data_IF_447918515792
#
_entry.id   IF_447918515792
#
_cell.length_a   1.000
_cell.length_b   1.000
_cell.length_c   1.000
_cell.angle_alpha   90.00
_cell.angle_beta   90.00
_cell.angle_gamma   90.00
#
_symmetry.space_group_name_H-M   'P 1'
#
loop_
_entity.id
_entity.type
_entity.pdbx_description
1 polymer ?
#
# COMPACT_ATOMS: atom_id res chain seq x y z
N UNK A 1 33.68 52.46 -7.00
CA UNK A 1 32.47 51.29 -6.31
C UNK A 1 31.23 50.20 -7.59
N UNK A 2 32.09 49.67 -8.30
CA UNK A 2 32.72 48.41 -8.28
C UNK A 2 31.64 47.54 -7.14
N UNK A 3 31.13 46.28 -7.88
CA UNK A 3 31.14 44.64 -7.13
C UNK A 3 29.72 43.95 -7.68
N UNK A 4 29.63 42.88 -8.18
CA UNK A 4 28.44 42.01 -8.14
C UNK A 4 27.84 41.58 -10.06
N UNK A 5 29.27 41.40 -10.80
CA UNK A 5 29.01 40.77 -11.70
C UNK A 5 29.29 38.80 -10.55
N UNK A 6 27.60 38.35 -10.73
CA UNK A 6 27.53 37.28 -10.00
C UNK A 6 28.24 35.80 -11.28
N UNK A 7 29.20 35.21 -11.30
CA UNK A 7 29.36 34.08 -12.26
C UNK A 7 28.42 33.00 -11.98
N UNK A 8 27.43 32.52 -12.80
CA UNK A 8 26.98 31.09 -12.81
C UNK A 8 27.71 30.90 -13.45
N UNK A 9 28.20 29.70 -12.75
CA UNK A 9 28.73 28.02 -13.39
C UNK A 9 28.40 27.64 -13.92
N UNK A 10 28.50 26.78 -14.97
CA UNK A 10 27.06 25.96 -15.35
C UNK A 10 27.32 24.78 -14.39
N UNK A 11 26.78 23.47 -13.73
CA UNK A 11 26.78 22.92 -13.41
C UNK A 11 27.00 21.46 -13.80
N UNK A 12 28.38 21.45 -13.44
CA UNK A 12 29.08 19.90 -13.92
C UNK A 12 27.65 18.96 -13.45
N UNK A 13 27.38 17.82 -15.09
CA UNK A 13 26.62 16.69 -14.95
C UNK A 13 26.96 15.94 -13.67
N UNK A 14 26.26 15.29 -12.92
CA UNK A 14 26.41 14.55 -11.59
C UNK A 14 26.96 13.28 -12.27
N UNK A 15 28.31 12.40 -12.06
CA UNK A 15 28.82 11.13 -12.40
C UNK A 15 27.81 10.54 -12.72
N UNK A 16 27.70 10.00 -13.94
CA UNK A 16 27.28 8.90 -14.02
C UNK A 16 27.79 7.70 -13.74
N UNK A 17 27.44 7.07 -12.72
CA UNK A 17 28.21 5.81 -12.56
C UNK A 17 28.34 4.90 -13.45
N UNK A 18 29.99 4.70 -13.78
CA UNK A 18 29.74 3.40 -14.59
C UNK A 18 28.51 2.31 -14.72
N UNK A 19 28.91 1.89 -15.89
CA UNK A 19 27.47 0.70 -14.99
C UNK A 19 28.34 -0.74 -14.47
N UNK A 20 29.59 -0.73 -14.61
CA UNK A 20 30.53 -1.20 -13.84
C UNK A 20 30.72 -0.97 -12.47
N UNK A 21 29.86 -0.37 -11.64
CA UNK A 21 30.16 0.17 -10.38
C UNK A 21 28.98 -0.14 -9.79
N UNK A 22 28.05 -1.06 -10.36
CA UNK A 22 26.28 -1.42 -9.37
C UNK A 22 27.03 -2.87 -9.15
N UNK A 23 26.93 -2.37 -7.82
CA UNK A 23 26.79 -3.68 -6.78
C UNK A 23 25.66 -3.71 -6.12
N UNK A 24 25.31 -5.22 -6.57
CA UNK A 24 23.90 -5.78 -6.07
C UNK A 24 24.24 -6.09 -4.41
N UNK A 25 23.20 -6.02 -3.80
CA UNK A 25 23.10 -6.08 -2.21
C UNK A 25 23.50 -7.32 -1.67
N UNK A 26 23.84 -8.14 -2.71
CA UNK A 26 24.25 -10.09 -2.41
C UNK A 26 25.99 -9.89 -2.68
N UNK A 27 26.59 -8.34 -2.99
CA UNK A 27 28.38 -8.35 -3.27
C UNK A 27 28.77 -8.78 -4.48
N UNK A 28 27.51 -9.35 -5.25
CA UNK A 28 28.24 -9.68 -6.74
C UNK A 28 28.33 -8.98 -7.60
N UNK A 29 29.58 -8.72 -8.24
CA UNK A 29 29.63 -7.54 -9.08
C UNK A 29 29.00 -7.97 -10.74
N UNK A 30 29.09 -6.98 -11.33
CA UNK A 30 27.98 -7.06 -12.55
C UNK A 30 29.20 -8.05 -13.66
N UNK A 31 30.30 -8.12 -13.19
CA UNK A 31 31.05 -8.94 -14.55
C UNK A 31 31.10 -10.09 -14.08
N UNK A 32 30.64 -10.77 -12.70
CA UNK A 32 30.36 -11.67 -11.88
C UNK A 32 29.10 -12.52 -12.44
N UNK A 33 27.90 -11.78 -12.27
CA UNK A 33 27.19 -12.16 -13.05
C UNK A 33 27.19 -12.26 -14.34
N UNK A 34 27.84 -11.17 -15.50
CA UNK A 34 28.02 -11.49 -16.85
C UNK A 34 28.77 -12.77 -17.13
N UNK A 35 29.74 -13.07 -16.06
CA UNK A 35 30.05 -14.50 -16.55
C UNK A 35 29.61 -15.63 -16.16
N UNK A 36 28.63 -16.08 -15.02
CA UNK A 36 27.53 -16.50 -14.69
C UNK A 36 26.73 -16.65 -16.03
N UNK A 37 26.27 -15.91 -16.23
CA UNK A 37 25.26 -15.77 -17.59
C UNK A 37 25.91 -16.43 -18.61
N UNK A 38 27.35 -15.81 -19.41
CA UNK A 38 28.07 -16.52 -20.40
C UNK A 38 27.93 -18.32 -19.84
N UNK A 39 28.29 -18.77 -18.47
CA UNK A 39 28.30 -19.93 -18.49
C UNK A 39 27.09 -21.19 -18.56
N UNK A 40 26.01 -20.27 -18.18
CA UNK A 40 24.64 -20.48 -18.06
C UNK A 40 24.37 -20.93 -20.10
N UNK A 41 24.55 -19.90 -20.96
CA UNK A 41 24.89 -20.00 -22.25
C UNK A 41 25.79 -20.69 -22.94
N UNK A 42 26.69 -21.16 -22.09
CA UNK A 42 27.28 -22.45 -22.77
C UNK A 42 26.97 -23.59 -22.79
N UNK A 43 26.54 -23.66 -21.31
CA UNK A 43 25.44 -24.91 -20.90
C UNK A 43 24.34 -25.36 -22.04
N UNK A 44 23.59 -24.13 -22.58
CA UNK A 44 22.52 -24.28 -23.53
C UNK A 44 23.08 -24.97 -24.45
N UNK A 45 24.23 -24.63 -24.91
CA UNK A 45 25.03 -25.51 -26.33
C UNK A 45 25.54 -26.89 -26.49
N UNK A 46 25.21 -27.43 -25.16
CA UNK A 46 25.49 -28.51 -24.62
C UNK A 46 24.54 -29.56 -25.60
N UNK A 47 24.80 -30.86 -26.06
CA UNK A 47 23.88 -31.39 -26.64
C UNK A 47 23.21 -32.61 -25.44
N UNK A 48 22.31 -32.40 -24.27
CA UNK A 48 21.59 -32.73 -23.50
C UNK A 48 20.71 -33.97 -24.40
N UNK A 49 20.59 -34.85 -23.92
CA UNK A 49 19.62 -35.95 -24.16
C UNK A 49 17.82 -35.57 -23.79
N UNK A 50 17.04 -35.63 -24.33
CA UNK A 50 15.90 -34.72 -24.02
C UNK A 50 15.66 -34.61 -22.48
N UNK A 51 15.38 -35.44 -22.37
CA UNK A 51 15.37 -35.65 -20.67
C UNK A 51 15.91 -34.21 -19.84
N UNK A 52 17.31 -34.23 -20.23
CA UNK A 52 18.21 -33.26 -19.09
C UNK A 52 17.91 -31.49 -20.11
N UNK A 53 17.57 -31.69 -21.04
CA UNK A 53 17.12 -30.32 -21.77
C UNK A 53 15.66 -30.11 -21.64
N UNK A 54 14.52 -30.90 -20.80
CA UNK A 54 13.78 -30.29 -20.53
C UNK A 54 14.01 -29.85 -18.84
N UNK A 55 14.56 -30.42 -18.66
CA UNK A 55 14.92 -30.23 -16.81
C UNK A 55 16.01 -29.13 -16.62
N UNK A 56 16.67 -28.88 -17.63
CA UNK A 56 17.11 -27.24 -17.83
C UNK A 56 16.29 -26.38 -18.41
N UNK A 57 15.68 -26.69 -19.55
CA UNK A 57 14.35 -25.52 -19.74
C UNK A 57 13.47 -25.22 -18.47
N UNK A 58 13.33 -26.75 -17.61
CA UNK A 58 11.83 -26.13 -16.48
C UNK A 58 12.84 -25.30 -15.53
N UNK A 59 14.35 -25.63 -15.07
CA UNK A 59 14.89 -25.30 -14.16
C UNK A 59 15.19 -23.67 -14.68
N UNK A 60 15.50 -23.55 -16.05
CA UNK A 60 15.67 -22.50 -16.78
C UNK A 60 14.05 -21.23 -16.21
N UNK A 61 12.84 -21.53 -16.72
CA UNK A 61 11.61 -21.12 -16.87
C UNK A 61 11.54 -20.67 -15.16
N UNK A 62 12.03 -21.76 -14.11
CA UNK A 62 11.41 -21.50 -12.86
C UNK A 62 12.40 -20.42 -12.22
N UNK A 63 13.91 -20.17 -12.49
CA UNK A 63 14.42 -19.36 -12.50
C UNK A 63 14.58 -17.72 -13.17
N UNK A 64 14.07 -17.84 -14.70
CA UNK A 64 13.42 -16.60 -14.58
C UNK A 64 12.73 -16.13 -14.31
N UNK A 65 11.09 -16.90 -13.72
CA UNK A 65 9.81 -16.55 -13.46
C UNK A 65 10.29 -16.03 -12.42
N UNK A 66 10.82 -16.91 -11.11
CA UNK A 66 11.61 -15.92 -9.75
C UNK A 66 12.45 -15.03 -9.73
N UNK A 67 13.16 -14.89 -10.59
CA UNK A 67 14.33 -13.53 -10.52
C UNK A 67 13.30 -12.20 -11.61
N UNK A 68 12.98 -12.66 -12.53
CA UNK A 68 12.09 -11.41 -13.56
C UNK A 68 10.71 -10.47 -13.09
N UNK A 69 11.00 -9.29 -12.73
CA UNK A 69 9.95 -8.67 -12.53
C UNK A 69 8.84 -8.79 -13.75
N UNK A 70 7.42 -9.64 -13.44
CA UNK A 70 6.68 -10.04 -14.68
C UNK A 70 5.48 -9.11 -14.69
N UNK A 71 5.46 -7.58 -13.69
CA UNK A 71 3.81 -7.13 -13.92
C UNK A 71 3.96 -5.72 -14.09
N UNK A 72 3.52 -5.26 -15.36
CA UNK A 72 4.21 -3.99 -15.54
C UNK A 72 2.70 -3.14 -15.14
N UNK A 73 3.32 -2.30 -13.77
CA UNK A 73 2.60 -0.91 -12.73
C UNK A 73 2.66 0.04 -13.38
N UNK A 74 2.82 1.15 -11.84
CA UNK A 74 3.02 2.01 -11.71
C UNK A 74 3.66 2.81 -10.77
N UNK A 75 4.35 3.44 -10.92
CA UNK A 75 4.77 4.64 -9.69
C UNK A 75 3.30 5.76 -9.84
N UNK A 76 2.61 5.88 -8.88
CA UNK A 76 2.09 7.32 -9.06
C UNK A 76 1.50 7.78 -7.89
N UNK A 77 1.00 9.40 -7.79
CA UNK A 77 0.24 9.89 -6.86
C UNK A 77 -1.22 9.55 -6.59
N UNK A 78 -2.07 9.87 -5.49
CA UNK A 78 -3.56 9.77 -5.51
C UNK A 78 -3.95 10.91 -5.29
N UNK A 79 -4.40 11.31 -6.07
CA UNK A 79 -5.04 12.91 -5.75
C UNK A 79 -6.90 12.62 -5.71
N UNK A 80 -7.29 12.73 -4.62
CA UNK A 80 -8.27 12.92 -4.64
C UNK A 80 -9.08 14.26 -4.92
N UNK A 81 -10.47 14.13 -5.78
CA UNK A 81 -11.37 15.08 -5.84
C UNK A 81 -11.27 16.81 -5.06
N UNK A 82 -11.61 15.61 -3.48
CA UNK A 82 -11.74 16.85 -2.72
C UNK A 82 -10.16 17.69 -2.41
N UNK A 83 -9.47 17.53 -2.96
CA UNK A 83 -8.29 18.80 -3.44
C UNK A 83 -6.80 17.94 -2.49
N UNK A 84 -6.79 17.09 -1.87
CA UNK A 84 -5.62 16.43 -0.69
C UNK A 84 -5.06 15.27 -1.43
N UNK A 85 -3.80 14.65 -1.88
CA UNK A 85 -3.21 13.71 -2.34
C UNK A 85 -2.94 12.63 -0.82
N UNK A 86 -3.44 11.30 -1.22
CA UNK A 86 -3.52 10.17 -0.49
C UNK A 86 -1.90 10.27 0.29
N UNK A 87 -1.83 10.14 1.70
CA UNK A 87 -0.43 9.77 1.84
C UNK A 87 -0.53 8.17 2.59
N UNK A 88 0.83 8.04 3.35
CA UNK A 88 0.92 7.09 4.04
C UNK A 88 1.96 6.92 4.84
N UNK A 89 1.73 7.65 6.01
CA UNK A 89 3.14 8.16 7.04
C UNK A 89 3.72 6.64 7.39
N UNK A 90 5.30 7.16 8.05
CA UNK A 90 5.98 5.33 8.68
C UNK A 90 5.13 5.08 9.76
N UNK A 91 4.24 5.74 10.45
CA UNK A 91 3.93 5.09 11.51
C UNK A 91 2.59 4.15 11.11
N UNK A 92 2.71 4.01 9.62
CA UNK A 92 1.73 3.66 8.97
C UNK A 92 0.22 4.09 8.72
N UNK A 93 0.26 5.24 9.54
CA UNK A 93 -1.33 6.31 9.77
C UNK A 93 -1.41 6.62 7.81
N UNK A 94 -2.48 6.25 7.35
CA UNK A 94 -3.13 6.85 6.22
C UNK A 94 -4.40 7.92 5.69
N UNK A 95 -3.65 9.01 5.70
CA UNK A 95 -5.06 10.18 5.60
C UNK A 95 -4.05 11.09 3.99
N UNK A 96 -4.87 12.39 4.15
CA UNK A 96 -4.82 13.41 3.50
C UNK A 96 -3.79 14.15 3.45
N UNK A 97 -3.47 14.66 2.18
CA UNK A 97 -2.57 16.07 2.91
C UNK A 97 -2.54 16.98 1.05
N UNK A 98 -2.16 18.22 1.76
CA UNK A 98 -2.24 19.10 0.47
C UNK A 98 -0.17 19.58 0.16
N UNK A 99 0.05 19.20 1.21
CA UNK A 99 1.74 19.04 0.91
C UNK A 99 2.01 18.20 -0.45
N UNK A 100 2.18 18.49 -1.54
CA UNK A 100 2.73 18.02 -2.58
C UNK A 100 4.50 17.68 -2.57
N UNK A 101 5.18 17.89 -2.31
CA UNK A 101 6.45 17.93 -1.99
C UNK A 101 6.64 16.80 -0.61
N UNK A 102 5.59 15.79 -0.01
CA UNK A 102 5.80 15.14 0.85
C UNK A 102 6.52 13.90 0.12
N UNK A 103 6.74 13.18 0.83
CA UNK A 103 7.95 12.23 0.10
C UNK A 103 6.78 10.68 0.20
N UNK A 104 5.82 10.68 0.88
CA UNK A 104 4.99 10.09 1.60
C UNK A 104 3.72 9.37 0.67
N UNK A 105 3.72 10.47 -0.69
CA UNK A 105 2.71 10.65 -1.46
C UNK A 105 2.60 9.42 -2.68
N UNK A 106 3.88 8.56 -2.63
CA UNK A 106 4.33 8.24 -3.55
C UNK A 106 4.03 6.25 -3.07
N UNK A 107 2.89 6.12 -4.68
CA UNK A 107 2.81 4.21 -4.83
C UNK A 107 3.02 3.79 -5.74
N UNK A 108 3.18 2.53 -5.34
CA UNK A 108 3.42 1.41 -6.48
C UNK A 108 1.45 0.60 -6.51
N UNK A 109 1.25 1.11 -7.76
CA UNK A 109 0.00 0.80 -8.26
C UNK A 109 0.18 -0.94 -9.25
N UNK A 110 0.25 -1.74 -8.48
CA UNK A 110 0.75 -3.63 -9.06
C UNK A 110 -0.69 -3.76 -9.67
N UNK A 111 -0.49 -4.29 -10.95
CA UNK A 111 -1.93 -4.87 -11.16
C UNK A 111 -1.97 -6.71 -11.36
N UNK A 112 -2.48 -6.21 -10.47
CA UNK A 112 -2.75 -8.35 -9.45
C UNK A 112 -3.85 -9.35 -10.03
N UNK A 113 -4.30 -8.40 -10.66
CA UNK A 113 -5.80 -9.37 -11.80
C UNK A 113 -6.41 -8.38 -13.12
N UNK A 114 -7.26 -8.65 -13.97
CA UNK A 114 -8.00 -8.28 -14.27
C UNK A 114 -9.06 -6.45 -13.46
N UNK A 115 -8.31 -5.51 -14.01
CA UNK A 115 -8.81 -4.49 -13.80
C UNK A 115 -8.26 -4.29 -11.69
N UNK A 116 -7.57 -5.20 -11.25
CA UNK A 116 -7.39 -5.34 -9.79
C UNK A 116 -5.85 -4.96 -9.63
N UNK A 117 -5.91 -4.17 -8.69
CA UNK A 117 -4.44 -3.38 -7.80
C UNK A 117 -4.32 -3.64 -6.70
N UNK A 118 -3.30 -3.97 -6.84
CA UNK A 118 -2.48 -3.47 -5.45
C UNK A 118 -1.56 -2.32 -4.91
N UNK A 119 -2.05 -1.58 -3.94
CA UNK A 119 -1.95 -0.04 -3.49
C UNK A 119 -0.70 -0.18 -2.41
N UNK A 120 0.53 0.22 -2.68
CA UNK A 120 1.83 -0.06 -1.84
C UNK A 120 2.28 1.08 -1.71
N UNK A 121 2.87 1.60 -0.44
CA UNK A 121 3.49 2.75 -0.26
C UNK A 121 4.99 2.53 -1.06
N UNK A 122 5.54 3.17 -1.78
CA UNK A 122 7.19 3.18 -1.71
C UNK A 122 8.28 3.53 -0.97
N UNK A 123 7.71 3.96 0.17
CA UNK A 123 8.75 4.20 1.22
C UNK A 123 8.62 3.25 2.35
N UNK A 124 7.00 3.06 2.98
CA UNK A 124 7.09 2.26 4.23
C UNK A 124 7.29 0.56 3.88
N UNK A 125 6.84 0.08 1.95
CA UNK A 125 6.70 -1.42 1.56
C UNK A 125 5.27 -1.78 2.06
N UNK A 126 4.51 -0.95 2.90
CA UNK A 126 3.27 -1.47 3.28
C UNK A 126 2.17 -1.50 1.97
N UNK A 127 1.48 -2.50 2.10
CA UNK A 127 -0.31 -2.30 1.34
C UNK A 127 -0.78 -1.62 1.87
N UNK A 128 -1.85 -0.63 1.60
CA UNK A 128 -3.07 -0.71 1.60
C UNK A 128 -4.58 -1.84 1.94
N UNK A 129 -5.07 -2.41 3.16
CA UNK A 129 -5.87 -2.79 3.28
C UNK A 129 -7.36 -2.31 3.35
N UNK A 130 -8.38 -2.77 3.36
CA UNK A 130 -9.47 -2.89 3.88
C UNK A 130 -10.10 -4.23 4.31
N UNK A 131 -10.46 -4.16 5.62
CA UNK A 131 -10.93 -5.26 6.59
C UNK A 131 -12.53 -5.17 6.36
N UNK A 132 -12.98 -6.58 6.74
CA UNK A 132 -14.82 -6.75 6.93
C UNK A 132 -15.26 -5.82 7.38
N UNK A 133 -14.98 -4.75 8.72
CA UNK A 133 -15.34 -3.84 9.27
C UNK A 133 -15.49 -2.50 7.81
N UNK A 134 -14.53 -2.72 7.06
CA UNK A 134 -14.84 -1.65 6.09
C UNK A 134 -13.51 -0.71 6.60
N UNK A 135 -12.45 -0.54 7.65
CA UNK A 135 -11.50 -0.19 8.04
C UNK A 135 -10.48 -0.09 6.97
N UNK A 136 -9.78 1.09 6.32
CA UNK A 136 -9.08 0.98 5.71
C UNK A 136 -7.90 1.09 6.82
N UNK A 137 -6.29 0.09 6.44
CA UNK A 137 -5.74 -0.51 7.36
C UNK A 137 -4.01 -0.63 6.34
N UNK A 138 -2.98 -0.82 6.96
CA UNK A 138 -1.72 -1.00 6.36
C UNK A 138 -1.14 -2.34 6.75
N UNK A 139 -0.85 -3.31 5.44
CA UNK A 139 -0.28 -4.94 6.34
C UNK A 139 1.03 -4.84 5.31
N UNK A 140 1.88 -5.55 6.02
CA UNK A 140 3.32 -5.76 5.51
C UNK A 140 3.08 -6.89 4.43
N UNK A 141 2.39 -7.75 4.56
CA UNK A 141 1.83 -9.20 3.82
C UNK A 141 0.43 -8.69 2.86
N UNK A 142 1.19 -9.21 1.62
CA UNK A 142 -0.47 -9.19 0.53
C UNK A 142 -1.50 -9.84 0.87
N UNK A 143 -2.06 -9.76 1.39
CA UNK A 143 -3.45 -10.08 1.46
C UNK A 143 -4.38 -9.89 0.22
N UNK A 144 -5.70 -11.09 0.65
CA UNK A 144 -6.63 -11.14 -0.50
C UNK A 144 -7.64 -9.11 -0.37
N UNK A 145 -7.54 -8.76 1.37
CA UNK A 145 -8.43 -7.13 1.54
C UNK A 145 -7.17 -6.10 1.03
N UNK A 146 -5.81 -6.30 0.26
CA UNK A 146 -5.05 -5.63 -0.61
C UNK A 146 -5.78 -5.25 -1.38
N UNK A 147 -6.52 -6.47 -1.78
CA UNK A 147 -6.95 -5.84 -3.57
C UNK A 147 -7.97 -5.21 -3.84
N UNK A 148 -7.90 -3.93 -4.54
CA UNK A 148 -8.96 -3.37 -5.06
C UNK A 148 -9.18 -3.50 -6.53
N UNK A 149 -10.57 -3.68 -6.45
CA UNK A 149 -11.37 -2.85 -8.32
C UNK A 149 -11.06 -1.46 -8.31
N UNK A 150 -10.52 -1.31 -9.43
CA UNK A 150 -10.20 0.31 -10.12
C UNK A 150 -11.24 -0.09 -10.87
N UNK A 151 -11.41 1.21 -11.24
CA UNK A 151 -13.18 1.64 -12.21
C UNK A 151 -13.01 3.07 -12.21
N UNK A 152 -13.24 3.29 -13.56
CA UNK A 152 -13.55 4.85 -13.71
C UNK A 152 -15.18 5.29 -13.79
N UNK A 153 -14.85 6.28 -13.40
CA UNK A 153 -16.00 6.97 -13.15
C UNK A 153 -16.61 8.48 -14.10
N UNK A 154 -17.14 8.64 -14.57
CA UNK A 154 -17.59 9.78 -15.53
C UNK A 154 -16.28 10.07 -16.48
N UNK A 155 -15.77 9.08 -17.40
CA UNK A 155 -14.55 9.36 -17.69
C UNK A 155 -13.62 9.78 -17.61
N UNK A 156 -13.03 9.96 -16.34
CA UNK A 156 -12.22 11.11 -15.75
C UNK A 156 -11.47 10.48 -14.32
N UNK A 157 -12.62 9.96 -13.16
CA UNK A 157 -11.78 9.58 -12.08
C UNK A 157 -11.79 8.47 -11.98
N UNK A 158 -10.85 7.80 -11.37
CA UNK A 158 -10.70 6.18 -10.78
C UNK A 158 -11.19 6.61 -9.45
N UNK A 159 -12.31 5.20 -9.48
CA UNK A 159 -12.41 4.76 -7.90
C UNK A 159 -11.96 3.11 -7.26
N UNK A 160 -11.48 2.80 -5.91
CA UNK A 160 -11.27 1.89 -5.69
C UNK A 160 -11.94 1.23 -4.55
N UNK A 161 -12.11 0.27 -5.03
CA UNK A 161 -13.50 -0.62 -3.89
C UNK A 161 -12.94 -1.99 -3.92
N UNK A 162 -13.16 -2.10 -2.62
CA UNK A 162 -12.93 -3.69 -1.90
C UNK A 162 -13.23 -5.06 -2.91
N UNK A 163 -12.48 -6.14 -3.42
CA UNK A 163 -13.02 -7.23 -3.81
C UNK A 163 -13.91 -8.23 -2.82
N UNK A 164 -13.62 -8.03 -1.78
CA UNK A 164 -14.27 -8.37 -0.76
C UNK A 164 -15.58 -8.25 -0.47
N UNK A 165 -15.46 -6.80 0.25
CA UNK A 165 -16.39 -6.43 1.25
C UNK A 165 -17.22 -5.38 0.52
N UNK A 166 -19.00 -5.73 0.78
CA UNK A 166 -19.94 -4.67 -0.27
C UNK A 166 -20.83 -4.59 1.33
N UNK A 167 -21.79 -3.63 0.85
CA UNK A 167 -23.26 -3.61 1.87
C UNK A 167 -23.80 -5.35 1.59
N UNK A 168 -24.35 -5.44 2.32
CA UNK A 168 -24.96 -7.19 2.22
C UNK A 168 -26.07 -7.00 1.67
N UNK A 169 -27.11 -6.02 1.86
CA UNK A 169 -28.52 -5.57 1.44
C UNK A 169 -28.48 -5.59 0.24
N UNK A 170 -27.84 -4.50 -0.19
CA UNK A 170 -27.95 -3.46 -1.65
C UNK A 170 -26.94 -3.66 -2.14
N UNK A 171 -26.06 -4.45 -2.05
CA UNK A 171 -24.78 -5.36 -2.90
C UNK A 171 -23.53 -4.42 -3.09
N UNK A 172 -23.95 -2.72 -2.77
CA UNK A 172 -23.29 -1.53 -2.89
C UNK A 172 -21.72 -1.84 -2.62
N UNK A 173 -20.82 -1.46 -3.48
CA UNK A 173 -19.40 -1.85 -2.81
C UNK A 173 -18.80 -0.56 -2.12
N UNK A 174 -17.67 -1.08 -1.17
CA UNK A 174 -17.18 -0.32 -0.16
C UNK A 174 -16.02 0.28 -1.09
N UNK A 175 -15.77 1.60 -0.98
CA UNK A 175 -14.73 2.51 -1.38
C UNK A 175 -13.57 2.71 -0.55
N UNK A 176 -12.21 3.02 -1.11
CA UNK A 176 -11.28 4.00 -0.66
C UNK A 176 -12.03 5.36 -0.78
N UNK A 177 -11.62 6.16 0.14
CA UNK A 177 -12.04 7.83 0.34
C UNK A 177 -11.34 8.87 0.79
N UNK A 178 -11.15 9.88 0.87
CA UNK A 178 -10.90 10.82 1.80
C UNK A 178 -12.39 11.68 1.97
N UNK A 179 -12.73 12.46 3.45
CA UNK A 179 -13.27 13.53 3.69
C UNK A 179 -12.66 14.84 2.79
N UNK A 180 -13.92 15.66 3.20
CA UNK A 180 -13.15 17.43 2.68
C UNK A 180 -12.34 18.11 3.74
N UNK A 181 -12.39 16.95 4.97
CA UNK A 181 -11.45 17.50 6.00
C UNK A 181 -9.63 16.93 5.65
N UNK A 182 -9.59 16.14 4.91
CA UNK A 182 -8.01 15.12 4.18
C UNK A 182 -8.23 14.06 5.27
N UNK A 183 -9.32 13.41 5.81
CA UNK A 183 -9.49 12.65 6.79
C UNK A 183 -9.64 11.01 5.67
N UNK A 184 -8.77 9.73 5.76
CA UNK A 184 -9.29 8.54 5.42
C UNK A 184 -10.75 8.06 6.09
N UNK A 185 -11.66 7.82 5.01
CA UNK A 185 -13.12 7.49 5.57
C UNK A 185 -12.88 5.81 5.55
N UNK A 186 -13.86 5.49 6.54
CA UNK A 186 -14.46 4.36 6.57
C UNK A 186 -15.58 3.94 5.17
N UNK A 187 -14.85 2.12 4.66
CA UNK A 187 -14.95 2.04 3.26
C UNK A 187 -16.90 2.30 2.97
N UNK A 188 -17.41 1.77 3.47
CA UNK A 188 -19.13 1.29 3.53
C UNK A 188 -19.11 3.32 3.69
N UNK A 189 -19.14 4.23 4.39
CA UNK A 189 -19.55 5.17 4.14
C UNK A 189 -19.39 5.90 2.87
N UNK A 190 -18.45 5.63 2.64
CA UNK A 190 -17.63 5.87 0.76
C UNK A 190 -18.87 6.20 -0.27
N UNK A 191 -19.19 6.28 -1.21
CA UNK A 191 -20.04 6.29 -2.04
C UNK A 191 -19.38 6.59 -3.55
N UNK A 192 -19.44 5.61 -4.72
CA UNK A 192 -19.18 6.02 -6.04
C UNK A 192 -19.50 7.20 -6.45
N UNK A 193 -20.65 7.99 -6.46
CA UNK A 193 -21.08 8.61 -7.29
C UNK A 193 -20.74 10.34 -5.96
N UNK A 194 -19.80 10.05 -5.03
CA UNK A 194 -19.49 11.07 -4.02
C UNK A 194 -17.63 11.61 -4.36
N UNK A 195 -17.76 12.84 -4.36
CA UNK A 195 -15.89 13.21 -4.55
C UNK A 195 -14.97 12.21 -4.29
N UNK A 196 -15.55 12.39 -2.74
CA UNK A 196 -14.31 11.24 -1.90
C UNK A 196 -13.75 9.90 -2.02
N UNK A 197 -14.49 9.18 -3.16
CA UNK A 197 -14.24 8.08 -3.82
C UNK A 197 -13.30 8.19 -4.99
N UNK A 198 -13.49 9.52 -5.44
CA UNK A 198 -13.16 10.11 -6.81
C UNK A 198 -11.71 10.44 -6.82
N UNK A 199 -10.36 9.74 -7.24
CA UNK A 199 -9.06 10.06 -7.53
C UNK A 199 -8.52 9.58 -8.98
N UNK A 200 -7.57 10.93 -9.04
CA UNK A 200 -6.55 11.02 -10.36
C UNK A 200 -5.36 10.99 -9.89
N UNK A 201 -4.97 9.45 -10.44
CA UNK A 201 -4.01 9.05 -10.70
C UNK A 201 -2.54 10.09 -11.14
N UNK A 202 -1.76 10.70 -10.53
CA UNK A 202 -0.95 11.49 -11.05
C UNK A 202 0.70 10.33 -11.25
N UNK A 203 0.68 9.72 -12.87
CA UNK A 203 1.87 8.99 -12.98
C UNK A 203 3.30 9.89 -12.48
N UNK A 204 4.16 9.33 -12.11
CA UNK A 204 5.37 9.33 -11.77
C UNK A 204 6.46 8.62 -13.22
N UNK A 205 6.01 7.38 -12.93
CA UNK A 205 6.67 6.34 -13.67
C UNK A 205 6.08 5.24 -13.83
N UNK A 206 6.51 4.25 -14.92
CA UNK A 206 6.35 2.73 -15.01
C UNK A 206 7.28 2.13 -14.82
N UNK A 207 6.93 0.89 -14.06
CA UNK A 207 7.62 0.45 -13.14
C UNK A 207 7.14 -1.55 -13.01
N UNK A 208 8.66 -2.05 -13.48
CA UNK A 208 8.44 -3.62 -13.55
C UNK A 208 8.09 -4.16 -12.01
N UNK A 209 7.22 -5.05 -11.57
CA UNK A 209 6.91 -5.75 -10.21
C UNK A 209 6.76 -7.37 -10.32
N UNK A 210 7.17 -7.56 -9.14
CA UNK A 210 7.42 -9.07 -8.83
C UNK A 210 5.53 -9.25 -8.70
N UNK A 211 5.33 -10.69 -8.66
CA UNK A 211 4.33 -10.66 -8.11
C UNK A 211 4.10 -11.08 -7.03
N UNK A 212 3.43 -10.22 -6.13
CA UNK A 212 3.41 -10.44 -4.40
C UNK A 212 3.09 -11.42 -4.05
N UNK A 213 3.42 -12.34 -2.99
CA UNK A 213 3.29 -13.70 -2.69
C UNK A 213 2.02 -13.61 -1.91
N UNK A 214 0.87 -13.96 -1.77
CA UNK A 214 -0.19 -14.26 -1.44
C UNK A 214 -0.30 -14.83 0.14
N UNK A 215 -1.01 -13.90 0.65
CA UNK A 215 -0.86 -14.83 1.91
C UNK A 215 -2.45 -14.66 2.98
N UNK A 216 -2.80 -15.47 3.47
CA UNK A 216 -3.89 -15.78 4.17
C UNK A 216 -4.01 -14.20 5.10
N UNK A 217 -5.74 -14.08 5.59
CA UNK A 217 -5.80 -13.14 6.41
C UNK A 217 -6.11 -13.37 7.84
N UNK A 218 -4.45 -13.07 8.74
CA UNK A 218 -4.66 -13.04 9.71
C UNK A 218 -5.68 -13.39 10.69
N UNK A 219 -6.53 -13.81 11.65
CA UNK A 219 -7.72 -14.06 12.28
C UNK A 219 -7.32 -12.95 13.55
N UNK A 220 -7.43 -12.05 13.56
CA UNK A 220 -6.79 -10.94 14.50
C UNK A 220 -7.69 -11.95 16.05
N UNK A 221 -7.36 -11.97 16.54
CA UNK A 221 -8.11 -12.25 17.75
C UNK A 221 -8.45 -10.55 18.76
N UNK A 222 -9.90 -10.54 19.65
CA UNK A 222 -10.44 -9.30 19.40
C UNK A 222 -8.98 -8.57 20.71
N UNK A 223 -9.18 -7.19 20.83
CA UNK A 223 -8.08 -6.33 21.57
C UNK A 223 -8.17 -6.88 22.93
N UNK A 224 -6.66 -7.57 23.12
CA UNK A 224 -6.47 -7.79 24.46
C UNK A 224 -7.06 -6.54 25.96
N UNK A 225 -7.92 -7.02 26.05
CA UNK A 225 -8.24 -5.99 27.34
C UNK A 225 -7.37 -6.11 28.48
N UNK A 226 -6.78 -4.59 28.39
CA UNK A 226 -5.08 -4.02 29.60
C UNK A 226 -5.87 -4.76 30.60
N UNK A 227 -5.40 -5.59 31.39
CA UNK A 227 -5.69 -6.03 32.75
C UNK A 227 -5.18 -4.80 33.89
N UNK A 228 -6.34 -3.75 34.42
CA UNK A 228 -5.98 -3.18 35.29
C UNK A 228 -5.56 -3.79 36.55
N UNK A 229 -4.69 -3.91 36.82
CA UNK A 229 -4.44 -4.59 38.60
C UNK A 229 -4.45 -3.28 39.50
N UNK A 230 -5.51 -3.15 40.31
CA UNK A 230 -4.82 -3.06 41.75
C UNK A 230 -6.18 -2.91 42.42
N UNK A 231 -5.41 -3.53 43.98
CA UNK A 231 -6.30 -3.80 45.16
C UNK A 231 -7.10 -2.40 45.56
N UNK A 232 -8.17 -2.46 46.16
CA UNK A 232 -8.83 -2.14 47.75
C UNK A 232 -8.33 -1.19 48.92
N UNK A 233 -9.27 -0.61 49.22
CA UNK A 233 -10.29 -0.83 49.95
C UNK A 233 -12.01 0.34 50.41
N UNK A 234 -13.00 -0.08 50.85
CA UNK A 234 -13.85 0.16 50.99
C UNK A 234 -13.58 1.44 52.20
N UNK A 235 -14.80 2.12 52.10
CA UNK A 235 -15.32 3.19 53.30
C UNK A 235 -16.75 3.36 53.18
N UNK A 236 -17.54 3.16 54.47
CA UNK A 236 -18.97 3.33 54.68
C UNK A 236 -19.20 4.65 55.19
N UNK A 237 -19.89 5.37 54.33
CA UNK A 237 -20.38 6.67 55.19
C UNK A 237 -21.69 6.65 55.00
N UNK A 238 -22.96 6.75 55.79
CA UNK A 238 -24.44 6.86 56.03
C UNK A 238 -24.40 8.15 56.07
N UNK A 239 -25.90 8.51 55.52
CA UNK A 239 -26.41 9.80 55.77
C UNK A 239 -28.12 9.64 56.17
N UNK A 240 -28.76 9.71 56.60
CA UNK A 240 -30.11 10.03 57.55
C UNK A 240 -29.89 11.38 56.97
N UNK A 241 -31.35 11.57 56.93
CA UNK A 241 -32.38 12.70 56.68
C UNK A 241 -33.80 12.32 55.96
N UNK A 242 -34.65 12.11 57.03
CA UNK A 242 -35.64 12.80 57.82
C UNK A 242 -36.99 12.88 56.89
N UNK A 243 -37.99 12.17 57.46
CA UNK A 243 -39.41 12.65 57.12
C UNK A 243 -40.05 13.49 56.83
N UNK A 244 -41.36 13.71 56.79
CA UNK A 244 -42.51 14.26 56.24
C UNK A 244 -43.46 13.99 55.42
N UNK A 245 -44.93 14.52 55.93
CA UNK A 245 -46.00 12.82 56.33
C UNK A 245 -47.09 13.43 54.59
N UNK A 246 -48.23 12.34 54.47
CA UNK A 246 -49.10 11.73 54.05
C UNK A 246 -50.11 12.98 53.38
N UNK A 247 -50.78 12.55 52.22
CA UNK A 247 -52.26 12.03 52.63
C UNK A 247 -52.48 10.88 51.92
N UNK A 248 -53.64 10.21 51.90
CA UNK A 248 -54.55 9.10 52.05
C UNK A 248 -54.76 9.38 50.33
N UNK A 249 -55.43 8.44 49.42
CA UNK A 249 -56.71 7.92 49.17
C UNK A 249 -56.78 6.95 48.56
N UNK A 250 -57.63 5.90 49.04
CA UNK A 250 -58.47 4.60 48.10
C UNK A 250 -58.26 3.26 48.75
#
# INVERSE_FOLDING_TARGET
>A
METLMSAVAPRAPAAVKRVSEVDFRSGTTLEQLSAQVQELVQLEQGEFGDQTALEVHTAKDFIFNMLEPQLKGIVTRLYCRHGFYLQMLPDGTLDGTKDENSSFLLFNLIPVGLRIVAIQSTKTGLYIGMNSEGYLYTSEHFTPECKFKECVFENYYVTYSSILYRQTQSGRAWYIGINRDGQVMKGNRVKKTKGAAHFLPKLIEVAMYREPSLHDVAEQSPPRKTAKTSDSPVQKKGKKDKVLPAPTAS
#
